data_IF_978147530381
#
_entry.id   IF_978147530381
#
_cell.length_a   1.000
_cell.length_b   1.000
_cell.length_c   1.000
_cell.angle_alpha   90.00
_cell.angle_beta   90.00
_cell.angle_gamma   90.00
#
_symmetry.space_group_name_H-M   'P 1'
#
loop_
_entity.id
_entity.type
_entity.pdbx_description
1 polymer ?
#
# COMPACT_ATOMS: atom_id res chain seq x y z
N UNK A 1 -21.38 -4.96 -0.07
CA UNK A 1 -21.35 -5.66 1.02
C UNK A 1 -20.60 -6.48 1.18
N UNK A 2 -19.98 -6.46 2.73
CA UNK A 2 -18.63 -7.58 2.76
C UNK A 2 -18.21 -9.08 1.82
N UNK A 3 -16.83 -9.25 1.43
CA UNK A 3 -17.42 -10.34 0.43
C UNK A 3 -17.83 -11.90 1.30
N UNK A 4 -18.10 -12.17 1.25
CA UNK A 4 -18.52 -13.74 1.87
C UNK A 4 -18.58 -15.29 1.04
N UNK A 5 -17.45 -15.66 1.74
CA UNK A 5 -17.24 -17.30 1.38
C UNK A 5 -18.26 -18.21 1.81
N UNK A 6 -18.85 -18.89 0.17
CA UNK A 6 -19.58 -19.25 -0.04
C UNK A 6 -19.60 -20.77 0.08
N UNK A 7 -18.61 -21.66 -0.19
CA UNK A 7 -18.63 -23.17 0.55
C UNK A 7 -16.76 -23.03 0.39
N UNK A 8 -16.19 -23.93 1.42
CA UNK A 8 -15.16 -24.34 1.44
C UNK A 8 -14.95 -26.01 1.33
N UNK A 9 -14.65 -26.47 0.38
CA UNK A 9 -14.53 -28.14 -0.19
C UNK A 9 -12.96 -28.53 0.44
N UNK A 10 -12.90 -29.71 0.47
CA UNK A 10 -11.68 -30.18 1.52
C UNK A 10 -11.74 -31.11 0.15
N UNK A 11 -9.72 -30.84 -0.21
CA UNK A 11 -9.81 -31.49 -2.04
C UNK A 11 -9.08 -32.94 -1.31
N UNK A 12 -7.85 -33.08 -0.45
CA UNK A 12 -7.22 -33.46 -0.67
C UNK A 12 -5.83 -33.22 0.45
N UNK A 13 -5.35 -34.15 1.12
CA UNK A 13 -4.20 -33.97 1.56
C UNK A 13 -2.76 -34.43 0.83
N UNK A 14 -1.80 -33.06 0.97
CA UNK A 14 -0.93 -32.42 0.62
C UNK A 14 0.22 -33.80 0.42
N UNK A 15 0.41 -34.57 -0.62
CA UNK A 15 1.47 -35.70 -0.59
C UNK A 15 2.87 -35.23 -0.38
N UNK A 16 3.12 -33.29 -0.44
CA UNK A 16 4.39 -33.37 -0.42
C UNK A 16 4.88 -32.63 0.87
N UNK A 17 3.90 -32.81 2.04
CA UNK A 17 3.99 -31.80 3.28
C UNK A 17 3.15 -32.65 4.05
N UNK A 18 3.31 -33.25 4.98
CA UNK A 18 2.47 -34.07 5.80
C UNK A 18 1.81 -33.44 6.75
N UNK A 19 1.76 -32.35 6.92
CA UNK A 19 1.22 -31.24 8.06
C UNK A 19 0.48 -30.24 7.20
N UNK A 20 -0.13 -29.98 6.16
CA UNK A 20 -0.77 -29.37 5.32
C UNK A 20 -1.87 -29.75 4.87
N UNK A 21 -2.86 -29.34 4.67
CA UNK A 21 -4.51 -29.95 4.30
C UNK A 21 -4.44 -28.19 2.98
N UNK A 22 -4.87 -29.25 1.80
CA UNK A 22 -5.48 -27.95 0.48
C UNK A 22 -7.22 -27.84 0.54
N UNK A 23 -7.42 -26.43 1.01
CA UNK A 23 -8.67 -26.48 0.56
C UNK A 23 -9.31 -25.71 -0.53
N UNK A 24 -10.39 -25.83 -1.07
CA UNK A 24 -11.07 -24.88 -2.30
C UNK A 24 -11.74 -23.94 -1.44
N UNK A 25 -11.26 -22.68 -1.27
CA UNK A 25 -12.24 -21.81 -0.65
C UNK A 25 -12.96 -21.12 -2.07
N UNK A 26 -14.23 -21.08 -2.35
CA UNK A 26 -15.07 -20.47 -2.90
C UNK A 26 -15.34 -19.13 -2.88
N UNK A 27 -15.19 -17.64 -3.41
CA UNK A 27 -15.86 -16.53 -2.69
C UNK A 27 -16.85 -15.81 -2.97
N UNK A 28 -17.65 -15.27 -3.24
CA UNK A 28 -18.82 -14.63 -3.18
C UNK A 28 -18.04 -12.77 -3.91
N UNK A 29 -17.76 -12.87 -5.06
CA UNK A 29 -17.49 -11.14 -5.07
C UNK A 29 -18.55 -10.69 -5.23
N UNK A 30 -18.29 -8.78 -4.73
CA UNK A 30 -19.42 -8.24 -4.43
C UNK A 30 -20.33 -7.59 -6.22
N UNK A 31 -19.92 -8.14 -7.10
CA UNK A 31 -20.12 -8.06 -8.63
C UNK A 31 -21.09 -9.47 -8.71
N UNK A 32 -21.26 -10.33 -7.93
CA UNK A 32 -21.49 -11.54 -8.33
C UNK A 32 -21.29 -13.02 -8.99
N UNK A 33 -20.19 -12.65 -9.30
CA UNK A 33 -19.02 -13.82 -9.46
C UNK A 33 -18.21 -14.47 -8.64
N UNK A 34 -18.45 -15.60 -8.76
CA UNK A 34 -17.89 -16.68 -7.88
C UNK A 34 -16.11 -17.27 -8.26
N UNK A 35 -15.58 -16.61 -7.35
CA UNK A 35 -14.32 -17.28 -7.43
C UNK A 35 -13.37 -18.42 -6.66
N UNK A 36 -13.16 -19.01 -7.12
CA UNK A 36 -12.46 -20.83 -6.44
C UNK A 36 -10.93 -20.13 -6.47
N UNK A 37 -10.34 -19.83 -5.39
CA UNK A 37 -9.03 -19.26 -4.84
C UNK A 37 -8.52 -21.26 -3.70
N UNK A 38 -7.44 -21.75 -4.66
CA UNK A 38 -6.60 -22.55 -3.56
C UNK A 38 -6.23 -21.92 -2.54
N UNK A 39 -6.46 -22.75 -1.01
CA UNK A 39 -6.11 -22.25 0.10
C UNK A 39 -5.35 -22.98 0.75
N UNK A 40 -4.11 -22.25 1.42
CA UNK A 40 -3.37 -23.92 2.04
C UNK A 40 -2.91 -23.37 3.58
N UNK A 41 -2.96 -24.06 4.75
CA UNK A 41 -3.19 -24.00 5.94
C UNK A 41 -3.19 -25.50 6.37
N UNK A 42 -2.96 -24.93 8.01
CA UNK A 42 -2.29 -26.52 8.47
C UNK A 42 -4.56 -26.65 8.77
N UNK A 43 -5.00 -25.64 9.06
CA UNK A 43 -6.36 -25.79 9.81
C UNK A 43 -6.88 -24.83 8.87
N UNK A 44 -8.57 -24.80 8.24
CA UNK A 44 -9.62 -24.53 7.53
C UNK A 44 -9.55 -22.90 7.71
N UNK A 45 -9.24 -22.76 9.25
CA UNK A 45 -9.55 -21.49 9.82
C UNK A 45 -8.25 -20.74 9.44
N UNK A 46 -7.03 -21.04 9.56
CA UNK A 46 -5.98 -20.65 8.71
C UNK A 46 -5.50 -20.28 7.62
N UNK A 47 -5.79 -21.45 6.82
CA UNK A 47 -6.07 -21.25 5.42
C UNK A 47 -7.13 -19.58 5.09
N UNK A 48 -8.24 -20.37 5.42
CA UNK A 48 -9.20 -18.66 5.25
C UNK A 48 -8.61 -17.69 5.50
N UNK A 49 -8.08 -17.45 6.92
CA UNK A 49 -7.63 -15.88 7.31
C UNK A 49 -6.42 -15.46 6.52
N UNK A 50 -5.57 -16.15 6.14
CA UNK A 50 -4.81 -15.78 5.12
C UNK A 50 -5.64 -15.15 3.73
N UNK A 51 -6.21 -16.22 3.31
CA UNK A 51 -6.94 -15.89 1.99
C UNK A 51 -7.70 -14.05 2.37
N UNK A 52 -8.23 -13.90 3.26
CA UNK A 52 -8.94 -12.64 3.73
C UNK A 52 -7.72 -11.79 4.28
N UNK A 53 -6.59 -11.96 4.82
CA UNK A 53 -5.73 -11.40 4.78
C UNK A 53 -4.96 -10.74 3.34
N UNK A 54 -4.79 -11.94 2.32
CA UNK A 54 -4.37 -10.99 0.94
C UNK A 54 -5.21 -10.41 -0.06
N UNK A 55 -6.58 -10.73 -0.03
CA UNK A 55 -7.51 -10.00 -0.57
C UNK A 55 -7.57 -8.60 0.22
N UNK A 56 -7.34 -8.12 1.56
CA UNK A 56 -7.65 -7.18 2.13
C UNK A 56 -5.92 -6.60 1.68
N UNK A 57 -4.40 -6.84 1.54
CA UNK A 57 -3.85 -6.43 0.98
C UNK A 57 -3.77 -6.13 -0.44
N UNK A 58 -4.57 -6.92 -0.92
CA UNK A 58 -4.43 -6.42 -2.75
C UNK A 58 -5.60 -5.04 -2.75
N UNK A 59 -6.82 -5.03 -2.15
CA UNK A 59 -7.62 -3.60 -1.76
C UNK A 59 -6.70 -2.34 -1.28
N UNK A 60 -5.88 -2.79 -0.41
CA UNK A 60 -5.09 -1.96 0.39
C UNK A 60 -4.00 -1.55 -0.70
N UNK A 61 -3.29 -2.54 -1.69
CA UNK A 61 -2.08 -2.26 -2.34
C UNK A 61 -3.15 -1.21 -3.78
N UNK A 62 -4.38 -1.53 -3.94
CA UNK A 62 -4.72 -0.92 -5.24
C UNK A 62 -5.10 0.68 -5.00
N UNK A 63 -5.73 0.68 -3.39
CA UNK A 63 -5.45 2.09 -3.16
C UNK A 63 -4.28 2.76 -2.93
N UNK A 64 -2.93 2.11 -2.64
CA UNK A 64 -1.58 2.95 -2.24
C UNK A 64 -1.05 3.05 -3.91
N UNK A 65 -1.43 2.14 -4.72
CA UNK A 65 -1.43 2.77 -5.95
C UNK A 65 -1.29 3.47 -6.45
N UNK A 66 -2.50 4.53 -6.17
CA UNK A 66 -3.16 5.57 -6.59
C UNK A 66 -2.98 6.96 -5.52
N UNK A 67 -2.01 6.93 -5.28
CA UNK A 67 -1.97 8.37 -4.67
C UNK A 67 -1.41 9.41 -5.88
N UNK A 68 -2.01 10.23 -6.48
CA UNK A 68 -2.01 11.15 -7.83
C UNK A 68 -0.31 11.71 -7.24
N UNK A 69 -0.34 12.01 -8.65
CA UNK A 69 1.29 12.71 -8.62
C UNK A 69 0.72 14.07 -8.40
N UNK A 70 -0.78 15.07 -8.48
CA UNK A 70 -1.46 15.65 -7.87
C UNK A 70 -1.24 15.76 -6.37
N UNK A 71 -1.30 14.54 -5.04
CA UNK A 71 -1.02 15.08 -3.86
C UNK A 71 0.32 14.99 -3.74
N UNK A 72 1.21 14.96 -4.03
CA UNK A 72 2.57 14.91 -4.09
C UNK A 72 3.04 16.82 -4.30
N UNK A 73 2.35 16.46 -5.29
CA UNK A 73 2.75 18.13 -5.64
C UNK A 73 1.95 19.18 -4.77
N UNK A 74 0.70 19.22 -4.29
CA UNK A 74 0.03 19.36 -3.49
C UNK A 74 0.49 20.19 -1.96
N UNK A 75 1.27 18.92 -1.94
CA UNK A 75 2.07 18.64 -0.53
C UNK A 75 3.19 19.39 -0.50
N UNK A 76 3.83 19.08 -1.70
CA UNK A 76 5.06 19.91 -1.34
C UNK A 76 5.16 21.63 -1.74
N UNK A 77 3.84 21.67 -2.94
CA UNK A 77 3.13 23.29 -3.04
C UNK A 77 3.15 23.69 -0.94
N UNK A 78 2.05 23.04 -0.15
CA UNK A 78 1.83 23.40 0.77
C UNK A 78 2.66 23.52 1.95
N UNK A 79 4.10 22.57 1.80
CA UNK A 79 5.28 22.62 2.91
C UNK A 79 6.25 23.89 1.81
N UNK A 80 6.48 24.42 0.94
CA UNK A 80 7.00 25.37 0.83
C UNK A 80 6.09 26.83 1.24
N UNK A 81 5.06 26.84 0.96
CA UNK A 81 4.28 27.82 1.30
C UNK A 81 4.12 27.92 3.15
N UNK A 82 3.83 26.55 3.63
CA UNK A 82 4.00 26.85 4.79
C UNK A 82 5.99 27.48 5.74
N UNK A 83 6.66 26.86 4.71
CA UNK A 83 7.86 27.28 4.71
C UNK A 83 8.54 28.40 4.93
N UNK A 84 7.59 29.37 3.20
CA UNK A 84 7.68 30.61 3.46
C UNK A 84 7.14 31.72 4.44
N UNK A 85 5.84 31.31 4.89
CA UNK A 85 5.78 32.05 5.68
C UNK A 85 6.86 31.90 7.32
N UNK A 86 6.81 30.75 7.48
CA UNK A 86 7.45 31.04 8.87
C UNK A 86 9.11 31.73 8.55
N UNK A 87 9.67 31.42 7.77
CA UNK A 87 10.93 32.04 7.15
C UNK A 87 10.72 33.61 7.34
N UNK A 88 9.70 33.99 6.92
CA UNK A 88 9.56 35.25 6.65
C UNK A 88 9.00 35.81 7.97
N UNK A 89 8.29 35.29 8.66
CA UNK A 89 7.79 35.49 10.38
C UNK A 89 9.04 35.84 11.08
N UNK A 90 9.83 35.17 10.81
CA UNK A 90 10.96 34.99 11.97
C UNK A 90 11.98 36.24 11.95
N UNK A 91 12.36 36.65 13.23
CA UNK A 91 13.51 37.92 13.44
C UNK A 91 14.19 37.93 13.17
N UNK A 92 14.19 36.33 12.38
CA UNK A 92 16.45 35.94 12.01
C UNK A 92 17.12 37.06 10.62
N UNK A 93 17.85 37.46 11.01
CA UNK A 93 18.89 37.90 9.90
C UNK A 93 18.43 37.58 8.22
N UNK A 94 18.55 38.40 7.37
CA UNK A 94 18.06 38.01 5.95
C UNK A 94 19.11 36.71 5.31
N UNK A 95 20.35 36.60 6.24
CA UNK A 95 21.32 35.58 5.59
C UNK A 95 21.18 34.28 6.02
N UNK A 96 20.54 33.97 7.42
CA UNK A 96 19.88 32.90 8.16
C UNK A 96 18.41 32.73 7.49
N UNK A 97 17.96 33.21 7.29
CA UNK A 97 16.19 33.18 6.25
C UNK A 97 16.82 32.20 4.67
N UNK A 98 17.48 33.30 4.02
CA UNK A 98 17.21 32.51 2.57
C UNK A 98 18.54 31.20 3.03
N UNK A 99 19.51 30.58 4.10
CA UNK A 99 19.39 29.22 4.11
C UNK A 99 18.66 28.41 4.73
N UNK A 100 17.95 28.73 5.76
CA UNK A 100 17.00 27.87 6.51
C UNK A 100 15.68 27.44 5.25
N UNK A 101 15.37 28.80 3.90
CA UNK A 101 14.42 28.48 2.83
C UNK A 101 15.58 27.23 2.19
N UNK A 102 16.44 27.95 1.69
CA UNK A 102 17.27 26.65 0.50
C UNK A 102 17.48 25.37 1.12
N UNK A 103 18.07 25.32 2.58
CA UNK A 103 18.20 24.09 2.86
C UNK A 103 16.70 23.33 3.18
N UNK A 104 15.61 24.10 3.68
CA UNK A 104 14.28 23.39 3.24
C UNK A 104 14.10 23.01 1.90
N UNK A 105 13.83 23.52 0.63
CA UNK A 105 13.85 23.18 -0.64
C UNK A 105 14.54 22.27 -1.12
N UNK A 106 15.50 21.92 -0.36
CA UNK A 106 16.15 20.93 -0.87
C UNK A 106 16.05 19.67 -0.03
N UNK A 107 16.01 19.77 0.85
CA UNK A 107 15.50 18.33 2.25
C UNK A 107 13.81 17.89 1.33
N UNK A 108 12.64 18.99 1.14
CA UNK A 108 11.71 18.62 0.58
C UNK A 108 11.64 17.77 -1.04
N UNK A 109 12.47 18.70 -1.71
CA UNK A 109 12.58 18.24 -3.33
C UNK A 109 13.21 16.77 -2.96
N UNK A 110 14.29 16.64 -2.17
CA UNK A 110 14.93 15.22 -1.72
C UNK A 110 14.12 14.58 -1.55
N UNK A 111 12.90 14.47 -0.54
CA UNK A 111 11.99 13.55 -0.19
C UNK A 111 11.35 13.17 -0.71
N UNK A 112 10.40 14.05 -1.90
CA UNK A 112 9.48 13.80 -2.71
C UNK A 112 10.04 13.00 -3.88
N UNK A 113 11.48 13.05 -4.12
CA UNK A 113 11.88 12.54 -5.46
C UNK A 113 12.64 10.92 -4.69
N UNK A 114 12.74 10.65 -3.54
CA UNK A 114 13.21 9.83 -2.80
C UNK A 114 11.79 8.82 -2.88
N UNK A 115 10.97 9.22 -2.09
CA UNK A 115 9.45 9.19 -2.38
C UNK A 115 9.31 8.34 -3.80
N UNK A 116 8.59 9.22 -4.56
CA UNK A 116 8.28 8.75 -5.94
C UNK A 116 9.04 7.30 -6.58
N UNK A 117 10.55 7.36 -6.14
CA UNK A 117 11.07 6.87 -6.77
C UNK A 117 11.10 5.20 -6.14
N UNK A 118 10.83 5.31 -4.86
CA UNK A 118 10.49 4.25 -3.73
C UNK A 118 9.26 3.14 -4.38
N UNK A 119 7.77 4.62 -4.76
CA UNK A 119 6.39 4.45 -4.89
C UNK A 119 6.67 3.39 -6.01
N UNK A 120 7.94 3.42 -7.27
CA UNK A 120 7.82 3.24 -8.57
C UNK A 120 8.33 2.38 -8.44
N UNK A 121 9.60 1.75 -8.12
CA UNK A 121 10.34 0.62 -7.49
C UNK A 121 9.51 -0.72 -6.98
N UNK A 122 8.78 -0.17 -6.15
CA UNK A 122 7.92 -1.39 -5.25
C UNK A 122 6.43 -1.43 -5.92
N UNK A 123 6.29 -0.63 -6.99
CA UNK A 123 4.91 -1.14 -8.15
C UNK A 123 5.59 -1.96 -9.40
N UNK A 124 7.14 -1.78 -9.74
CA UNK A 124 7.59 -2.89 -10.80
C UNK A 124 7.29 -4.16 -10.14
N UNK A 125 8.34 -4.40 -8.72
CA UNK A 125 8.02 -5.61 -8.61
C UNK A 125 6.81 -6.75 -8.38
N UNK A 126 5.74 -5.84 -8.45
CA UNK A 126 4.16 -6.24 -8.73
C UNK A 126 3.82 -7.01 -9.95
N UNK A 127 4.36 -6.44 -10.90
CA UNK A 127 4.46 -7.01 -12.36
C UNK A 127 5.22 -7.62 -12.85
N UNK A 128 6.15 -8.18 -12.34
CA UNK A 128 7.07 -9.34 -12.65
C UNK A 128 6.89 -10.74 -12.43
#
# INVERSE_FOLDING_TARGET
MKQKVISVEFRKDSNAFPDWMKYEVTILNEDGTTQVIPAYGKDLQDALSRVVHDMKVVKIGKKANRIPDLVWTVLWFGYILGLAEWVMGSSYSNTIKGIAFGSGLICITGLTLWGINWFRIRNRDRVG
#
